data_IF_014846895747
#
_entry.id   IF_014846895747
#
_cell.length_a   1.000
_cell.length_b   1.000
_cell.length_c   1.000
_cell.angle_alpha   90.00
_cell.angle_beta   90.00
_cell.angle_gamma   90.00
#
_symmetry.space_group_name_H-M   'P 1'
#
loop_
_entity.id
_entity.type
_entity.pdbx_description
1 polymer ?
#
# COMPACT_ATOMS: atom_id res chain seq x y z
N UNK A 1 -10.62 -16.05 -1.26
CA UNK A 1 -11.33 -16.19 -0.50
C UNK A 1 -11.84 -17.89 -1.34
N UNK A 2 -12.10 -17.69 -2.59
CA UNK A 2 -12.98 -19.06 -3.45
C UNK A 2 -11.55 -19.98 -3.67
N UNK A 3 -10.92 -19.70 -4.15
CA UNK A 3 -9.57 -20.74 -4.12
C UNK A 3 -9.18 -21.53 -2.58
N UNK A 4 -9.59 -20.73 -1.82
CA UNK A 4 -9.16 -21.36 -0.12
C UNK A 4 -10.45 -22.48 -0.06
N UNK A 5 -12.09 -22.12 -0.57
CA UNK A 5 -12.58 -23.20 -0.38
C UNK A 5 -12.51 -24.45 -0.82
N UNK A 6 -12.16 -24.42 -2.08
CA UNK A 6 -11.29 -25.71 -3.38
C UNK A 6 -10.29 -26.22 -2.59
N UNK A 7 -9.16 -25.57 -2.11
CA UNK A 7 -8.10 -25.72 -1.52
C UNK A 7 -8.27 -26.65 -0.12
N UNK A 8 -9.36 -26.18 0.28
CA UNK A 8 -9.81 -26.74 1.79
C UNK A 8 -10.18 -28.50 1.29
N UNK A 9 -11.02 -28.30 0.79
CA UNK A 9 -11.78 -29.54 0.41
C UNK A 9 -10.96 -30.55 -0.41
N UNK A 10 -9.83 -30.29 -1.16
CA UNK A 10 -9.05 -30.91 -1.15
C UNK A 10 -8.29 -31.63 -0.37
N UNK A 11 -7.56 -30.96 0.62
CA UNK A 11 -6.87 -30.73 2.10
C UNK A 11 -7.41 -32.00 2.42
N UNK A 12 -8.84 -31.81 2.91
CA UNK A 12 -9.90 -32.68 3.41
C UNK A 12 -9.67 -33.97 3.00
N UNK A 13 -9.94 -34.41 1.51
CA UNK A 13 -10.03 -35.48 0.78
C UNK A 13 -8.56 -36.33 0.93
N UNK A 14 -7.41 -35.44 0.59
CA UNK A 14 -6.41 -35.98 0.66
C UNK A 14 -5.66 -36.11 2.02
N UNK A 15 -6.35 -35.69 2.72
CA UNK A 15 -5.19 -35.39 4.41
C UNK A 15 -4.00 -34.94 4.32
N UNK A 16 -3.92 -33.39 3.58
CA UNK A 16 -2.84 -32.63 3.36
C UNK A 16 -2.89 -32.01 4.14
N UNK A 17 -2.22 -31.20 5.13
CA UNK A 17 -1.81 -29.68 5.17
C UNK A 17 -1.96 -28.71 5.00
N UNK A 18 -3.03 -27.72 5.28
CA UNK A 18 -3.66 -25.89 4.26
C UNK A 18 -3.10 -25.28 5.17
N UNK A 19 -2.06 -24.42 3.66
CA UNK A 19 -1.51 -23.23 4.39
C UNK A 19 -2.76 -21.98 3.47
N UNK A 20 -2.83 -21.32 4.17
CA UNK A 20 -3.75 -20.13 3.70
C UNK A 20 -3.19 -18.73 4.07
N UNK A 21 -3.08 -18.09 2.53
CA UNK A 21 -2.43 -16.45 2.78
C UNK A 21 -3.45 -15.84 2.48
N UNK A 22 -3.55 -15.03 3.20
CA UNK A 22 -4.23 -13.43 3.06
C UNK A 22 -3.91 -12.68 2.21
N UNK A 23 -4.60 -12.21 1.06
CA UNK A 23 -3.95 -11.05 0.37
C UNK A 23 -4.89 -9.26 0.00
N UNK A 24 -6.36 -9.90 1.14
CA UNK A 24 -7.51 -8.56 0.99
C UNK A 24 -8.42 -9.43 2.37
N UNK A 25 -8.97 -8.62 2.87
CA UNK A 25 -9.61 -9.30 4.07
C UNK A 25 -11.85 -8.73 3.70
N UNK A 26 -12.10 -9.18 3.69
CA UNK A 26 -13.28 -9.14 3.15
C UNK A 26 -14.44 -8.25 4.40
N UNK A 27 -14.17 -8.35 5.66
CA UNK A 27 -13.89 -6.91 7.01
C UNK A 27 -13.88 -5.44 5.97
N UNK A 28 -13.03 -5.51 5.50
CA UNK A 28 -12.97 -4.02 4.73
C UNK A 28 -13.27 -4.02 3.37
N UNK A 29 -14.14 -4.63 3.06
CA UNK A 29 -14.88 -4.01 1.92
C UNK A 29 -15.81 -3.12 1.70
N UNK A 30 -15.58 -2.21 0.96
CA UNK A 30 -17.28 -1.89 1.05
C UNK A 30 -18.47 -2.21 0.76
N UNK A 31 -19.67 -2.27 1.11
CA UNK A 31 -20.60 -3.05 1.07
C UNK A 31 -20.50 -4.44 1.96
N UNK A 32 -19.97 -4.66 3.21
CA UNK A 32 -19.84 -5.85 4.00
C UNK A 32 -20.93 -7.18 3.31
N UNK A 33 -19.58 -7.77 2.78
CA UNK A 33 -20.26 -9.20 2.50
C UNK A 33 -19.84 -10.46 3.55
N UNK A 34 -20.97 -10.79 3.96
CA UNK A 34 -20.94 -11.52 4.81
C UNK A 34 -20.69 -12.95 4.34
N UNK A 35 -21.20 -13.51 3.23
CA UNK A 35 -20.70 -14.93 2.63
C UNK A 35 -19.20 -14.85 2.78
N UNK A 36 -18.78 -13.57 2.09
CA UNK A 36 -17.52 -13.49 2.47
C UNK A 36 -16.62 -13.88 3.46
N UNK A 37 -16.70 -13.19 4.59
CA UNK A 37 -16.24 -12.86 5.51
C UNK A 37 -16.30 -14.51 6.37
N UNK A 38 -17.52 -14.56 6.09
CA UNK A 38 -17.81 -16.21 6.77
C UNK A 38 -17.22 -17.55 5.70
N UNK A 39 -16.90 -17.55 4.58
CA UNK A 39 -16.22 -18.02 3.62
C UNK A 39 -14.95 -17.90 4.26
N UNK A 40 -14.16 -17.42 4.35
CA UNK A 40 -12.77 -16.70 4.60
C UNK A 40 -12.69 -17.05 6.16
N UNK A 41 -13.72 -16.88 7.51
CA UNK A 41 -13.28 -17.73 8.14
C UNK A 41 -13.53 -19.02 8.39
N UNK A 42 -14.31 -20.04 7.53
CA UNK A 42 -13.88 -21.54 7.59
C UNK A 42 -12.70 -21.74 7.23
N UNK A 43 -12.49 -21.18 5.87
CA UNK A 43 -10.75 -21.52 5.82
C UNK A 43 -9.92 -21.29 6.24
N UNK A 44 -9.60 -20.36 7.10
CA UNK A 44 -8.67 -19.50 7.76
C UNK A 44 -8.85 -20.86 9.29
N UNK A 45 -9.92 -21.08 9.84
CA UNK A 45 -10.24 -22.35 10.90
C UNK A 45 -9.61 -23.50 10.65
N UNK A 46 -9.80 -23.99 9.39
CA UNK A 46 -10.06 -25.21 9.07
C UNK A 46 -8.03 -24.93 8.32
N UNK A 47 -7.46 -24.00 7.99
CA UNK A 47 -5.64 -24.18 7.84
C UNK A 47 -5.28 -24.29 8.80
N UNK A 48 -4.02 -25.39 9.02
CA UNK A 48 -3.06 -25.34 9.82
C UNK A 48 -2.03 -23.87 10.00
N UNK A 49 -2.19 -23.80 8.78
CA UNK A 49 -1.26 -21.77 8.98
C UNK A 49 -1.97 -20.75 8.35
N UNK A 50 -1.99 -20.34 9.09
CA UNK A 50 -2.28 -18.76 8.24
C UNK A 50 -1.33 -17.75 8.05
N UNK A 51 -1.11 -17.17 7.15
CA UNK A 51 0.26 -16.23 6.33
C UNK A 51 -0.36 -15.37 6.57
N UNK A 52 0.00 -13.98 7.18
CA UNK A 52 0.08 -12.43 7.07
C UNK A 52 1.04 -11.69 6.24
N UNK A 53 0.78 -10.55 5.62
CA UNK A 53 1.66 -9.99 5.46
C UNK A 53 1.83 -8.41 6.36
N UNK A 54 1.07 -8.94 7.37
CA UNK A 54 1.55 -7.45 8.67
C UNK A 54 1.22 -7.70 9.98
N UNK A 55 1.59 -7.04 10.93
CA UNK A 55 1.19 -6.95 12.20
C UNK A 55 -0.37 -6.66 12.27
N UNK A 56 -0.07 -5.63 11.58
CA UNK A 56 -2.08 -4.94 11.59
C UNK A 56 -2.86 -6.41 11.01
N UNK A 57 -2.97 -6.82 10.14
CA UNK A 57 -3.41 -7.94 9.07
C UNK A 57 -3.69 -9.38 10.03
N UNK A 58 -2.41 -9.35 10.89
CA UNK A 58 -2.13 -10.49 11.63
C UNK A 58 -3.48 -10.34 13.02
N UNK A 59 -3.67 -8.93 13.49
CA UNK A 59 -4.23 -8.15 14.68
C UNK A 59 -5.67 -8.51 14.22
N UNK A 60 -6.03 -8.28 12.92
CA UNK A 60 -7.09 -8.21 12.26
C UNK A 60 -7.91 -9.67 12.06
N UNK A 61 -7.20 -10.77 11.42
CA UNK A 61 -7.35 -12.39 11.40
C UNK A 61 -8.05 -12.57 12.59
N UNK A 62 -7.09 -12.38 13.84
CA UNK A 62 -7.45 -13.16 15.24
C UNK A 62 -8.41 -12.36 15.66
N UNK A 63 -8.85 -10.98 15.80
CA UNK A 63 -9.26 -10.14 16.40
C UNK A 63 -11.57 -10.70 15.86
N UNK A 64 -11.36 -10.45 14.61
CA UNK A 64 -12.44 -10.22 13.58
C UNK A 64 -12.48 -11.81 13.33
N UNK A 65 -12.08 -12.60 12.94
CA UNK A 65 -12.47 -14.07 12.59
C UNK A 65 -11.88 -14.91 13.49
N UNK A 66 -10.87 -14.75 14.88
CA UNK A 66 -11.08 -15.42 15.83
C UNK A 66 -10.08 -16.30 15.56
N UNK A 67 -9.21 -16.40 15.08
CA UNK A 67 -8.02 -17.39 14.45
C UNK A 67 -7.31 -17.36 15.35
N UNK A 68 -6.63 -18.49 16.19
CA UNK A 68 -5.62 -18.73 17.16
C UNK A 68 -4.67 -17.95 16.47
N UNK A 69 -3.62 -17.20 17.39
CA UNK A 69 -2.51 -16.07 16.88
C UNK A 69 -1.30 -17.44 16.75
N UNK A 70 -1.11 -18.30 16.93
CA UNK A 70 -0.78 -19.47 17.25
C UNK A 70 0.06 -19.84 15.89
N UNK A 71 -1.59 -20.13 15.30
CA UNK A 71 -1.67 -20.28 13.84
C UNK A 71 -1.00 -19.38 12.19
N UNK A 72 -1.34 -18.14 13.07
CA UNK A 72 -0.71 -16.75 12.35
C UNK A 72 0.60 -17.03 12.20
N UNK A 73 1.50 -16.54 11.18
CA UNK A 73 2.43 -16.13 10.76
C UNK A 73 2.40 -15.28 9.93
N UNK A 74 3.49 -14.18 10.02
CA UNK A 74 3.77 -12.80 9.06
C UNK A 74 4.91 -13.58 8.54
N UNK A 75 4.53 -13.09 7.01
CA UNK A 75 5.72 -13.26 6.01
C UNK A 75 5.43 -12.22 5.41
N UNK A 76 6.72 -11.18 5.32
CA UNK A 76 6.71 -10.01 4.82
C UNK A 76 7.01 -9.84 3.37
N UNK A 77 5.89 -9.21 2.35
CA UNK A 77 5.81 -9.62 1.02
C UNK A 77 7.05 -8.80 0.40
N UNK A 78 8.23 -9.38 -0.69
CA UNK A 78 8.92 -8.36 -1.27
C UNK A 78 8.52 -7.37 -2.22
N UNK A 79 9.96 -6.63 -2.73
CA UNK A 79 9.54 -5.78 -3.74
C UNK A 79 10.36 -6.31 -4.74
N UNK A 80 9.87 -6.28 -6.68
CA UNK A 80 10.89 -6.71 -7.20
C UNK A 80 12.21 -5.71 -7.82
N UNK A 81 13.22 -6.21 -6.93
CA UNK A 81 14.34 -5.10 -7.23
C UNK A 81 14.77 -5.02 -8.58
N UNK A 82 14.41 -6.34 -9.59
CA UNK A 82 15.27 -6.18 -10.95
C UNK A 82 14.35 -4.71 -11.80
N UNK A 83 12.78 -4.60 -11.01
CA UNK A 83 12.14 -3.72 -11.78
C UNK A 83 12.51 -1.91 -11.01
N UNK A 84 12.28 -2.02 -10.08
CA UNK A 84 12.10 -1.12 -8.70
C UNK A 84 13.92 -1.10 -8.38
N UNK A 85 14.64 -0.30 -9.34
CA UNK A 85 16.40 -0.09 -9.23
C UNK A 85 15.92 1.35 -9.00
N UNK A 86 16.41 2.39 -8.07
CA UNK A 86 16.36 4.14 -8.01
C UNK A 86 17.49 4.27 -8.55
N UNK A 87 17.46 5.26 -9.21
CA UNK A 87 18.51 6.02 -9.94
C UNK A 87 19.14 7.67 -9.53
N UNK A 88 20.21 7.29 -8.64
CA UNK A 88 20.74 8.22 -7.43
C UNK A 88 21.18 9.51 -8.65
N UNK A 89 21.41 9.77 -9.63
CA UNK A 89 22.30 10.72 -10.05
C UNK A 89 21.41 11.29 -10.95
N UNK A 90 19.84 11.33 -10.92
CA UNK A 90 19.09 12.10 -11.28
C UNK A 90 18.32 13.27 -10.50
N UNK A 91 18.31 14.63 -11.18
CA UNK A 91 17.12 15.32 -10.35
C UNK A 91 15.60 15.11 -9.96
N UNK A 92 15.23 15.21 -9.11
CA UNK A 92 13.81 14.68 -8.97
C UNK A 92 13.22 16.27 -8.92
N UNK A 93 11.87 15.89 -9.80
CA UNK A 93 10.87 16.95 -10.15
C UNK A 93 9.82 16.63 -9.03
N UNK A 94 9.59 18.18 -8.61
CA UNK A 94 8.28 18.32 -7.47
C UNK A 94 7.21 17.83 -8.03
N UNK A 95 6.99 16.51 -8.14
CA UNK A 95 5.93 15.69 -8.54
C UNK A 95 5.12 14.90 -7.55
N UNK A 96 4.45 14.82 -6.92
CA UNK A 96 3.75 14.41 -6.20
C UNK A 96 2.91 13.02 -7.16
N UNK A 97 2.93 11.76 -6.33
CA UNK A 97 2.40 10.15 -6.58
C UNK A 97 0.94 10.02 -5.88
N UNK A 98 0.06 9.68 -6.69
CA UNK A 98 -0.79 8.76 -5.74
C UNK A 98 -1.88 7.56 -6.71
N UNK A 99 -0.70 6.06 -6.30
CA UNK A 99 -0.85 4.99 -7.23
C UNK A 99 -1.21 4.36 -6.48
N UNK A 100 -2.93 3.78 -7.58
CA UNK A 100 -3.39 2.70 -7.24
C UNK A 100 -5.01 2.80 -7.81
N UNK A 101 -5.81 1.73 -7.63
CA UNK A 101 -7.03 1.75 -7.93
C UNK A 101 -8.13 2.64 -7.91
N UNK A 102 -8.49 3.21 -8.68
CA UNK A 102 -9.49 4.21 -8.22
C UNK A 102 -10.72 3.48 -7.74
N UNK A 103 -10.69 4.19 -6.50
CA UNK A 103 -11.90 3.47 -5.58
C UNK A 103 -11.87 4.35 -4.36
N UNK A 104 -13.29 4.38 -3.31
CA UNK A 104 -13.06 5.15 -2.53
C UNK A 104 -11.96 4.68 -1.01
N UNK A 105 -12.22 3.80 -0.92
CA UNK A 105 -11.19 2.77 -0.34
C UNK A 105 -9.40 3.44 -0.06
N UNK A 106 -9.12 3.31 -1.46
CA UNK A 106 -8.10 4.28 -1.52
C UNK A 106 -7.55 5.79 -1.59
N UNK A 107 -8.64 6.48 -0.97
CA UNK A 107 -8.51 7.96 -0.20
C UNK A 107 -7.96 8.62 -1.19
N UNK A 108 -8.31 8.42 -2.54
CA UNK A 108 -8.23 9.84 -3.01
C UNK A 108 -8.98 10.95 -3.51
N UNK A 109 -9.69 10.98 -2.86
CA UNK A 109 -10.29 12.34 -2.09
C UNK A 109 -9.97 13.23 -0.60
N UNK A 110 -9.11 12.47 -0.19
CA UNK A 110 -8.25 12.77 1.00
C UNK A 110 -7.02 13.54 0.44
N UNK A 111 -6.49 13.09 -0.78
CA UNK A 111 -5.44 13.43 -1.57
C UNK A 111 -5.62 14.59 -1.82
N UNK A 112 -6.67 14.44 -2.70
CA UNK A 112 -7.19 15.91 -3.61
C UNK A 112 -7.68 17.04 -2.50
N UNK A 113 -7.86 16.95 -1.73
CA UNK A 113 -8.45 17.70 -0.33
C UNK A 113 -6.89 18.34 0.44
N UNK A 114 -6.16 17.64 -0.06
CA UNK A 114 -4.88 17.80 1.07
C UNK A 114 -3.76 18.67 -0.10
N UNK A 115 -4.06 18.57 -1.34
CA UNK A 115 -3.22 19.37 -2.59
C UNK A 115 -3.86 20.47 -2.73
N UNK A 116 -5.56 20.85 -2.40
CA UNK A 116 -6.20 22.01 -2.13
C UNK A 116 -5.85 22.86 -1.26
N UNK A 117 -5.54 22.08 0.12
CA UNK A 117 -4.68 22.50 1.22
C UNK A 117 -3.34 23.09 1.02
N UNK A 118 -2.87 22.69 0.94
CA UNK A 118 -1.32 22.57 0.35
C UNK A 118 -1.04 23.80 -0.38
N UNK A 119 -1.96 23.72 -1.78
CA UNK A 119 -1.15 24.77 -2.81
C UNK A 119 -1.23 26.38 -2.03
N UNK A 120 -1.92 26.45 -1.03
CA UNK A 120 -2.03 27.83 -0.55
C UNK A 120 -0.88 28.45 -0.11
N UNK A 121 0.39 27.00 0.35
CA UNK A 121 1.68 27.70 1.06
C UNK A 121 2.30 27.24 -0.05
N UNK A 122 2.37 26.12 -0.94
CA UNK A 122 3.25 26.26 -1.68
C UNK A 122 3.11 25.67 -3.48
N UNK A 123 2.63 26.04 -4.30
CA UNK A 123 2.06 26.04 -5.81
C UNK A 123 2.95 25.53 -6.81
N UNK A 124 4.44 25.23 -6.57
CA UNK A 124 5.15 24.81 -7.77
C UNK A 124 5.15 22.85 -7.42
N UNK A 125 3.92 21.92 -7.79
CA UNK A 125 4.13 21.06 -7.77
C UNK A 125 3.31 20.55 -8.69
N UNK A 126 3.44 19.23 -9.16
CA UNK A 126 2.54 18.20 -9.83
C UNK A 126 1.49 17.28 -9.29
N UNK A 127 0.34 16.61 -9.44
CA UNK A 127 0.46 15.63 -8.78
C UNK A 127 -0.12 14.59 -9.98
N UNK A 128 0.46 13.20 -9.89
CA UNK A 128 -0.55 11.99 -10.87
C UNK A 128 -1.02 11.11 -10.26
N UNK A 129 -2.64 10.74 -10.75
CA UNK A 129 -3.26 10.00 -9.96
C UNK A 129 -3.54 8.51 -11.21
N UNK A 130 -2.39 7.63 -10.61
CA UNK A 130 -2.26 6.32 -11.34
C UNK A 130 -2.83 5.35 -11.26
N UNK A 131 -3.85 4.92 -12.40
CA UNK A 131 -4.79 3.69 -12.09
C UNK A 131 -6.03 4.49 -12.27
N UNK A 132 -6.77 2.88 -12.88
CA UNK A 132 -8.33 2.83 -13.48
C UNK A 132 -9.21 2.76 -12.38
N UNK A 133 -9.89 3.27 -13.30
CA UNK A 133 -11.46 2.84 -12.15
C UNK A 133 -11.73 1.08 -12.05
N UNK A 134 -12.13 1.04 -10.48
CA UNK A 134 -12.04 -0.72 -10.24
C UNK A 134 -13.38 -0.48 -9.05
N UNK A 135 -14.27 -1.41 -9.35
CA UNK A 135 -15.26 -2.04 -9.18
C UNK A 135 -16.89 -1.34 -9.28
N UNK A 136 -18.06 -1.73 -8.90
CA UNK A 136 -18.99 -1.24 -9.20
C UNK A 136 -18.95 0.43 -9.82
N UNK A 137 -18.83 1.16 -8.66
CA UNK A 137 -18.32 2.85 -8.46
C UNK A 137 -17.17 3.31 -9.35
N UNK A 138 -16.78 2.78 -9.38
CA UNK A 138 -15.01 2.85 -9.65
C UNK A 138 -15.38 4.42 -11.21
N UNK A 139 -15.92 3.96 -12.15
CA UNK A 139 -16.44 5.04 -12.80
C UNK A 139 -16.88 6.12 -12.41
N UNK A 140 -18.20 5.88 -11.36
CA UNK A 140 -18.62 6.99 -11.10
C UNK A 140 -17.68 7.75 -10.33
N UNK A 141 -16.91 7.16 -9.06
CA UNK A 141 -16.43 8.04 -8.41
C UNK A 141 -14.63 8.43 -9.02
N UNK A 142 -14.26 7.69 -10.50
CA UNK A 142 -13.54 8.66 -11.49
C UNK A 142 -13.64 10.15 -11.54
N UNK A 143 -15.42 10.12 -11.52
CA UNK A 143 -16.06 11.34 -12.44
C UNK A 143 -16.46 12.05 -11.30
N UNK A 144 -16.62 12.18 -9.84
CA UNK A 144 -16.63 12.53 -8.63
C UNK A 144 -15.31 13.77 -8.26
N UNK A 145 -14.18 12.56 -8.60
CA UNK A 145 -12.85 13.12 -8.09
C UNK A 145 -12.05 14.24 -9.10
N UNK A 146 -12.53 14.20 -10.67
CA UNK A 146 -12.09 14.87 -11.61
C UNK A 146 -12.78 16.10 -11.55
N UNK A 147 -14.37 15.89 -11.19
CA UNK A 147 -14.74 17.59 -10.93
C UNK A 147 -15.34 18.17 -9.84
N UNK A 148 -14.58 17.58 -9.29
CA UNK A 148 -13.86 17.81 -7.62
C UNK A 148 -12.81 18.59 -7.90
N UNK A 149 -11.92 18.06 -8.95
CA UNK A 149 -10.87 18.98 -9.14
C UNK A 149 -10.84 20.27 -9.82
N UNK A 150 -11.74 19.93 -10.85
CA UNK A 150 -12.31 21.46 -11.71
C UNK A 150 -12.99 22.39 -10.73
N UNK A 151 -13.79 22.01 -9.71
CA UNK A 151 -14.74 23.07 -8.82
C UNK A 151 -13.44 23.55 -7.62
N UNK A 152 -12.62 22.77 -7.68
CA UNK A 152 -11.12 23.59 -6.44
C UNK A 152 -10.29 24.26 -7.57
N UNK A 153 -10.40 24.13 -8.78
CA UNK A 153 -9.35 24.70 -9.84
C UNK A 153 -7.73 24.14 -9.48
N UNK A 154 -7.86 22.93 -9.82
CA UNK A 154 -7.07 22.27 -9.53
C UNK A 154 -5.98 21.54 -10.67
N UNK A 155 -6.67 21.78 -12.15
CA UNK A 155 -6.53 21.40 -13.35
C UNK A 155 -5.32 21.52 -13.29
N UNK A 156 -4.55 23.11 -13.08
CA UNK A 156 -2.88 22.97 -13.06
C UNK A 156 -1.84 22.05 -12.68
N UNK A 157 -2.50 21.47 -11.74
CA UNK A 157 -1.68 20.87 -10.42
C UNK A 157 -2.27 18.75 -10.48
N UNK A 158 -2.92 18.44 -11.21
CA UNK A 158 -3.75 17.08 -11.30
C UNK A 158 -3.80 16.65 -12.20
N UNK A 159 -3.37 15.66 -12.44
CA UNK A 159 -3.53 14.80 -13.88
C UNK A 159 -4.08 13.51 -13.57
N UNK A 160 -4.82 12.63 -13.97
CA UNK A 160 -5.19 11.19 -13.84
C UNK A 160 -4.38 10.42 -15.24
N UNK A 161 -3.94 9.16 -15.00
CA UNK A 161 -3.45 8.89 -15.80
C UNK A 161 -4.14 6.85 -15.58
N UNK A 162 -4.06 6.31 -16.68
CA UNK A 162 -4.74 5.15 -16.62
C UNK A 162 -3.70 4.18 -15.83
N UNK A 163 -4.06 3.20 -15.74
CA UNK A 163 -3.14 1.70 -15.64
C UNK A 163 -2.11 1.79 -16.07
N UNK A 164 -0.65 1.96 -15.75
CA UNK A 164 0.45 2.22 -16.37
C UNK A 164 1.02 0.48 -16.05
N UNK A 165 1.90 -0.28 -16.86
CA UNK A 165 3.27 -0.92 -16.72
C UNK A 165 4.40 -0.64 -15.34
N UNK A 166 4.43 -1.66 -14.88
CA UNK A 166 5.48 -1.21 -13.70
C UNK A 166 7.00 -0.37 -13.96
N UNK A 167 7.43 -0.69 -15.66
CA UNK A 167 8.21 -0.04 -15.87
C UNK A 167 7.68 1.77 -15.87
N UNK A 168 7.05 1.88 -15.97
CA UNK A 168 6.41 3.66 -16.21
C UNK A 168 6.20 3.85 -15.05
N UNK A 169 5.49 2.89 -13.93
CA UNK A 169 5.14 3.41 -12.59
C UNK A 169 6.87 3.96 -11.96
N UNK A 170 7.52 3.26 -12.04
CA UNK A 170 9.09 2.81 -11.96
C UNK A 170 9.39 4.76 -12.88
N UNK A 171 9.23 4.73 -13.98
CA UNK A 171 10.04 5.58 -14.49
C UNK A 171 9.42 7.40 -13.65
N UNK A 172 7.94 7.05 -13.06
CA UNK A 172 7.77 7.90 -12.86
C UNK A 172 8.45 8.40 -11.08
N UNK A 173 8.29 7.37 -10.44
CA UNK A 173 9.05 7.23 -9.04
C UNK A 173 10.05 7.82 -9.25
N UNK A 174 11.04 7.67 -10.17
CA UNK A 174 12.44 8.23 -10.33
C UNK A 174 12.68 9.62 -9.79
N UNK A 175 11.16 10.11 -11.16
CA UNK A 175 11.08 11.44 -10.88
C UNK A 175 10.25 12.38 -9.94
N UNK A 176 9.75 11.54 -9.30
CA UNK A 176 9.01 12.07 -8.06
C UNK A 176 9.59 12.49 -6.49
N UNK A 177 9.29 12.96 -5.46
CA UNK A 177 9.56 13.99 -4.52
C UNK A 177 9.21 13.11 -3.52
N UNK A 178 7.75 12.84 -3.67
CA UNK A 178 6.56 12.02 -3.09
C UNK A 178 5.55 11.25 -3.10
N UNK A 179 4.69 10.15 -2.45
CA UNK A 179 4.10 9.29 -2.80
C UNK A 179 3.43 9.97 -1.94
N UNK A 180 1.48 10.09 -2.18
CA UNK A 180 0.57 10.55 -1.14
C UNK A 180 0.02 8.81 -1.32
N UNK A 181 -0.36 8.49 -0.08
CA UNK A 181 -0.94 6.91 -0.38
C UNK A 181 -2.13 7.50 0.93
N UNK A 182 -3.19 7.39 1.02
CA UNK A 182 -4.31 7.60 1.53
C UNK A 182 -5.44 6.60 1.98
N UNK A 183 -4.85 5.27 1.42
CA UNK A 183 -5.78 3.97 1.81
C UNK A 183 -6.36 4.35 2.74
N UNK A 184 -7.70 4.27 2.83
CA UNK A 184 -8.62 3.80 4.49
C UNK A 184 -8.01 2.19 5.12
N UNK A 185 -7.56 1.37 3.95
CA UNK A 185 -7.02 -0.02 4.65
C UNK A 185 -6.39 -0.44 3.90
N UNK A 186 -5.04 -0.87 4.35
CA UNK A 186 -4.09 -1.38 3.75
C UNK A 186 -3.74 -3.21 4.35
N UNK A 187 -3.20 -3.95 3.75
CA UNK A 187 -3.07 -5.33 4.48
C UNK A 187 -0.93 -5.36 4.78
N UNK A 188 -0.82 -4.52 3.23
CA UNK A 188 0.35 -4.12 3.70
C UNK A 188 0.75 -2.84 3.27
N UNK A 189 0.59 -2.61 2.09
CA UNK A 189 0.96 -1.47 1.66
C UNK A 189 2.11 -1.34 0.41
N UNK A 190 2.07 -2.17 -0.64
CA UNK A 190 2.95 -2.65 -1.94
C UNK A 190 3.38 -1.63 -2.06
N UNK A 191 3.03 -0.95 -3.00
CA UNK A 191 2.94 0.01 -3.12
C UNK A 191 3.98 1.47 -2.24
N UNK A 192 3.79 1.62 -1.09
CA UNK A 192 4.28 2.34 -0.44
C UNK A 192 5.59 1.53 -0.24
N UNK A 193 5.72 0.41 -0.25
CA UNK A 193 7.37 -0.61 -0.36
C UNK A 193 7.81 -0.14 -1.14
N UNK A 194 7.69 -0.14 -2.63
CA UNK A 194 7.94 0.43 -4.23
C UNK A 194 8.52 1.74 -4.22
N UNK A 195 7.66 2.54 -3.50
CA UNK A 195 8.03 4.08 -3.46
C UNK A 195 9.47 4.32 -2.77
N UNK A 196 9.28 3.65 -1.44
CA UNK A 196 10.37 4.29 -0.52
C UNK A 196 12.07 2.61 -0.72
N UNK A 197 10.97 2.00 -1.84
CA UNK A 197 12.62 0.80 -2.50
C UNK A 197 13.14 2.01 -3.65
N UNK A 198 12.15 2.96 -4.12
CA UNK A 198 12.70 3.79 -4.99
C UNK A 198 13.37 5.20 -4.35
N UNK A 199 13.38 5.27 -3.30
CA UNK A 199 14.05 6.65 -2.72
C UNK A 199 12.39 7.42 -2.33
N UNK A 200 11.49 7.40 -2.60
CA UNK A 200 10.06 8.69 -2.27
C UNK A 200 9.89 8.20 -1.25
N UNK A 201 9.72 9.40 -0.18
CA UNK A 201 9.15 9.23 0.80
C UNK A 201 7.59 9.13 0.87
N UNK A 202 6.79 8.76 1.64
CA UNK A 202 5.58 8.16 1.83
C UNK A 202 4.71 9.28 2.58
N UNK A 203 3.82 9.89 2.27
CA UNK A 203 3.09 10.70 2.96
C UNK A 203 1.77 9.71 3.05
N UNK A 204 0.88 9.40 4.22
CA UNK A 204 0.22 8.86 4.78
C UNK A 204 -0.86 9.14 5.74
N UNK A 205 -1.94 8.29 6.25
CA UNK A 205 -3.13 8.44 7.08
C UNK A 205 -2.69 7.66 8.07
N UNK A 206 -2.82 7.73 8.99
CA UNK A 206 -2.64 6.84 9.96
C UNK A 206 -3.73 5.63 10.55
N UNK A 207 -3.54 4.59 8.82
CA UNK A 207 -4.46 3.42 8.50
C UNK A 207 -3.52 2.29 8.48
N UNK A 208 -3.92 1.28 8.98
CA UNK A 208 -3.28 0.11 8.91
C UNK A 208 -2.39 -0.29 9.31
N UNK A 209 -1.72 -1.04 8.04
CA UNK A 209 0.11 -1.77 8.21
C UNK A 209 0.82 -0.42 7.75
N UNK A 210 0.44 0.59 6.75
CA UNK A 210 1.41 1.50 6.82
C UNK A 210 2.30 2.10 7.70
N UNK A 211 1.63 2.08 8.91
CA UNK A 211 2.47 2.75 10.38
C UNK A 211 3.75 1.45 10.08
N UNK A 212 3.45 0.24 10.03
CA UNK A 212 5.10 -0.71 10.11
C UNK A 212 5.59 0.00 9.05
N UNK A 213 5.61 0.05 7.79
CA UNK A 213 6.41 0.99 7.06
C UNK A 213 7.01 2.27 7.03
N UNK A 214 6.30 2.83 7.36
CA UNK A 214 6.62 4.54 7.41
C UNK A 214 7.38 4.88 8.91
N UNK A 215 7.62 5.52 9.20
CA UNK A 215 8.58 6.13 10.15
C UNK A 215 9.10 7.61 10.09
N UNK A 216 8.42 8.78 10.41
CA UNK A 216 7.92 9.98 10.79
C UNK A 216 9.09 10.79 10.59
N UNK A 217 9.20 11.59 9.35
CA UNK A 217 10.93 12.45 9.15
C UNK A 217 11.87 11.23 8.76
N UNK A 218 11.83 9.76 8.61
CA UNK A 218 12.75 8.81 8.43
C UNK A 218 12.52 8.69 6.86
N UNK A 219 11.05 8.34 6.29
CA UNK A 219 11.22 7.41 4.99
C UNK A 219 9.80 7.85 4.62
N UNK A 220 9.26 9.14 5.16
CA UNK A 220 7.69 9.25 5.20
C UNK A 220 7.15 10.29 6.10
N UNK A 221 6.08 10.22 6.14
CA UNK A 221 5.11 11.26 7.16
C UNK A 221 4.14 10.37 7.27
N UNK A 222 3.71 10.05 8.67
CA UNK A 222 2.42 9.49 8.83
C UNK A 222 1.58 10.69 10.20
N UNK A 223 0.07 10.87 9.43
CA UNK A 223 -0.77 12.21 10.44
C UNK A 223 -2.20 11.59 10.34
N UNK A 224 -2.93 11.76 11.07
CA UNK A 224 -4.26 11.53 11.52
C UNK A 224 -5.70 12.52 10.33
N UNK A 225 -4.81 13.48 10.04
CA UNK A 225 -5.03 14.44 8.69
C UNK A 225 -4.02 14.83 8.06
N UNK A 226 -4.20 15.16 6.51
CA UNK A 226 -3.37 15.65 6.10
C UNK A 226 -3.51 16.64 5.69
N UNK A 227 -4.77 17.75 6.29
CA UNK A 227 -4.94 18.78 6.11
C UNK A 227 -3.75 19.80 7.84
N UNK A 228 -3.05 19.69 8.04
CA UNK A 228 -2.08 19.73 9.25
C UNK A 228 -0.88 20.64 8.73
N UNK A 229 -0.52 21.35 9.50
CA UNK A 229 0.74 22.28 9.60
C UNK A 229 1.48 21.80 9.57
N UNK A 230 1.95 20.35 10.12
CA UNK A 230 2.78 19.77 10.41
C UNK A 230 3.42 18.73 9.08
N UNK A 231 2.60 18.50 8.35
CA UNK A 231 2.16 17.99 7.24
C UNK A 231 2.81 18.61 5.94
N UNK A 232 1.98 20.15 5.58
CA UNK A 232 2.82 20.95 4.91
C UNK A 232 4.54 21.61 5.35
N UNK A 233 4.57 21.64 6.84
CA UNK A 233 5.92 21.77 6.77
C UNK A 233 6.84 20.76 6.45
N UNK A 234 6.42 19.12 6.47
CA UNK A 234 7.35 18.29 5.75
C UNK A 234 7.13 18.02 4.70
N UNK A 235 6.13 18.25 3.88
CA UNK A 235 5.92 18.40 2.44
C UNK A 235 7.24 19.53 1.76
N UNK A 236 7.13 20.88 2.17
CA UNK A 236 7.94 22.00 1.87
C UNK A 236 9.40 21.84 1.97
N UNK A 237 9.67 20.82 3.20
CA UNK A 237 11.01 20.52 3.23
C UNK A 237 11.41 19.74 2.46
N UNK A 238 10.88 18.65 2.08
CA UNK A 238 11.44 18.17 0.88
C UNK A 238 11.29 18.49 -0.52
N UNK A 239 10.87 19.33 -0.91
CA UNK A 239 10.77 20.25 -2.34
C UNK A 239 11.61 21.27 -2.20
N UNK A 240 11.67 22.04 -0.74
CA UNK A 240 12.84 23.31 -1.34
C UNK A 240 14.10 22.93 -0.94
N UNK A 241 14.52 21.77 0.04
CA UNK A 241 15.47 21.58 0.23
C UNK A 241 16.16 20.04 0.01
N UNK A 242 17.32 20.26 -1.30
CA UNK A 242 17.54 19.14 -1.74
C UNK A 242 18.07 18.06 -0.82
N UNK A 243 19.12 18.87 -0.15
CA UNK A 243 19.96 17.81 0.67
C UNK A 243 19.12 17.36 1.74
N UNK A 244 17.53 17.98 2.33
CA UNK A 244 16.86 16.92 3.37
C UNK A 244 16.10 15.96 2.32
N UNK A 245 16.00 16.41 1.37
CA UNK A 245 15.11 15.34 0.24
C UNK A 245 16.31 14.19 0.25
N UNK A 246 17.72 14.40 -0.27
CA UNK A 246 18.29 13.59 -0.75
C UNK A 246 18.92 12.69 0.63
N UNK A 247 18.83 13.02 2.06
CA UNK A 247 18.96 12.57 3.52
C UNK A 247 17.50 11.72 3.46
N UNK A 248 16.45 11.62 3.72
CA UNK A 248 15.15 11.09 3.81
C UNK A 248 15.45 10.48 2.18
N UNK A 249 15.29 10.84 1.14
CA UNK A 249 15.59 9.39 0.01
C UNK A 249 17.05 7.77 0.12
N UNK A 250 17.75 8.83 1.24
CA UNK A 250 18.39 7.76 1.12
C UNK A 250 18.32 6.33 2.30
N UNK A 251 17.37 6.73 3.68
CA UNK A 251 16.79 6.23 4.48
C UNK A 251 15.42 5.74 4.39
N UNK A 252 14.59 6.22 2.88
CA UNK A 252 13.68 5.12 2.29
C UNK A 252 14.70 4.27 1.70
N UNK A 253 15.33 3.39 1.50
CA UNK A 253 16.41 3.15 0.30
C UNK A 253 17.07 1.93 1.65
N UNK A 254 17.42 2.34 2.81
CA UNK A 254 18.16 1.84 3.54
C UNK A 254 16.93 0.89 3.97
N UNK A 255 15.84 1.25 4.65
CA UNK A 255 14.79 0.68 5.42
C UNK A 255 13.88 -0.07 4.37
N UNK A 256 13.67 -0.11 3.13
CA UNK A 256 13.21 -0.83 1.99
C UNK A 256 14.25 -2.24 1.86
N UNK A 257 15.82 -2.12 2.42
CA UNK A 257 16.18 -3.51 2.03
C UNK A 257 15.84 -4.32 2.50
N UNK A 258 15.14 -4.95 3.17
CA UNK A 258 14.15 -5.63 4.37
C UNK A 258 13.26 -6.81 3.45
N UNK A 259 12.70 -5.58 2.54
CA UNK A 259 11.41 -6.02 1.19
C UNK A 259 12.53 -6.73 0.15
N UNK A 260 12.42 -8.20 0.33
CA UNK A 260 13.05 -9.02 -0.77
C UNK A 260 11.97 -10.02 -1.21
N UNK A 261 11.88 -10.44 -1.80
CA UNK A 261 11.15 -11.34 -2.55
C UNK A 261 12.00 -13.20 -2.16
N UNK A 262 13.55 -12.97 -2.16
CA UNK A 262 14.02 -14.25 -1.21
C UNK A 262 13.53 -14.61 0.50
N UNK A 263 14.13 -13.71 0.88
CA UNK A 263 13.22 -13.90 2.09
C UNK A 263 12.09 -14.16 2.52
N UNK A 264 10.68 -13.58 1.52
CA UNK A 264 9.91 -14.18 1.54
C UNK A 264 9.36 -15.65 1.12
N UNK A 265 10.59 -16.15 -0.50
CA UNK A 265 10.05 -17.22 -0.65
C UNK A 265 10.97 -17.93 0.31
N UNK A 266 11.71 -17.83 1.07
CA UNK A 266 12.20 -18.49 2.38
C UNK A 266 11.69 -19.35 3.27
N UNK A 267 11.11 -17.79 3.99
CA UNK A 267 10.09 -18.29 5.12
C UNK A 267 9.20 -18.71 5.02
N UNK A 268 8.51 -18.92 3.11
CA UNK A 268 7.21 -20.20 2.43
C UNK A 268 8.13 -21.50 2.87
N UNK A 269 9.26 -21.46 2.19
CA UNK A 269 9.41 -22.53 2.33
C UNK A 269 9.84 -23.37 3.96
N UNK A 270 10.42 -22.94 4.70
CA UNK A 270 10.51 -23.22 5.89
C UNK A 270 9.06 -23.57 6.40
N UNK A 271 7.66 -22.35 6.10
CA UNK A 271 6.50 -23.33 6.46
C UNK A 271 6.26 -24.66 6.09
N UNK A 272 6.72 -24.58 4.60
CA UNK A 272 6.20 -26.24 4.38
C UNK A 272 6.93 -27.30 4.79
N UNK A 273 8.59 -26.62 5.06
CA UNK A 273 9.18 -28.05 5.48
C UNK A 273 8.86 -28.57 6.94
N UNK A 274 7.75 -27.91 8.05
CA UNK A 274 6.68 -28.25 8.72
C UNK A 274 6.17 -29.60 8.77
N UNK A 275 5.86 -29.64 7.60
CA UNK A 275 4.90 -30.58 7.15
C UNK A 275 5.37 -32.00 6.39
N UNK A 276 7.01 -31.24 5.93
CA UNK A 276 7.50 -32.72 5.01
C UNK A 276 8.53 -33.30 5.90
N UNK A 277 8.26 -32.82 7.27
CA UNK A 277 9.40 -34.11 7.98
C UNK A 277 8.58 -34.96 9.10
N UNK A 278 7.25 -35.06 8.75
CA UNK A 278 6.23 -36.29 9.52
C UNK A 278 5.84 -37.17 8.32
#
# INVERSE_FOLDING_TARGET
WLSGLVAKQIANELNLPLIYTSHSLGIFLDGYNKERVDCEKMVMSASNIVTTSSIFEEFMISENYKIDKNKIKKITPGVDKEIFVPELNIERENIFLSIGRIQEQKGQMETINFLDYFRKVENNFKCYFVGGPSGKSGEEYLQILKDTVKNLSLESHVEFLDNLPQIKIKELLNKSKLLIHTSKFETFGLVAAEANVMGVPVLTTNNGSLLEIIEDNLNGYCSDSLIDARVNKFVQDILNDNKKFDEIMLKCIEKSKKYNWISTATEIENLYKLFWLI
#
